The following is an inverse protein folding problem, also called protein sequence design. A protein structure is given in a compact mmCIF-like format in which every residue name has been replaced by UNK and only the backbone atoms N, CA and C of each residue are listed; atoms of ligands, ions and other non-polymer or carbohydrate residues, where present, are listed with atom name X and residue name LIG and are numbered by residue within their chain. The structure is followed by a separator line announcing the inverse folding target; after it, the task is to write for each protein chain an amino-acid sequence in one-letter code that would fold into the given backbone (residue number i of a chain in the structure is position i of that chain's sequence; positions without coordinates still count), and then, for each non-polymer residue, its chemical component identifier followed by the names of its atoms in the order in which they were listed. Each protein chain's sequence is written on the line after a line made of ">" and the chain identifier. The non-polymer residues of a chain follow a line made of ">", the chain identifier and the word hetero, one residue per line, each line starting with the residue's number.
data_IF_961713260464
#
_entry.id   IF_961713260464
#
_cell.length_a   1.000
_cell.length_b   1.000
_cell.length_c   1.000
_cell.angle_alpha   90.00
_cell.angle_beta   90.00
_cell.angle_gamma   90.00
#
_symmetry.space_group_name_H-M   'P 1'
#
loop_
_entity.id
_entity.type
_entity.pdbx_description
1 polymer ?
#
# COMPACT_ATOMS: atom_id res chain seq x y z
N UNK A 1 12.75 3.41 -9.93
CA UNK A 1 11.89 3.17 -9.58
C UNK A 1 11.00 4.10 -9.32
N UNK A 2 9.85 3.81 -9.69
CA UNK A 2 8.74 5.04 -9.53
C UNK A 2 7.92 4.74 -7.93
N UNK A 3 8.33 5.75 -6.89
CA UNK A 3 7.57 5.32 -6.09
C UNK A 3 5.97 5.39 -5.95
N UNK A 4 5.53 4.79 -5.32
CA UNK A 4 3.90 4.65 -5.09
C UNK A 4 3.51 4.88 -3.75
N UNK A 5 1.92 5.44 -3.78
CA UNK A 5 1.81 5.29 -2.00
C UNK A 5 0.30 4.63 -1.74
N UNK A 6 0.07 4.42 -1.07
CA UNK A 6 -1.06 3.46 -0.64
C UNK A 6 -1.71 3.99 0.68
N UNK A 7 -3.08 4.27 0.40
CA UNK A 7 -3.97 4.80 1.07
C UNK A 7 -4.90 3.76 1.90
N UNK A 8 -5.05 3.69 3.42
CA UNK A 8 -5.24 2.65 4.06
C UNK A 8 -6.51 3.14 5.41
N UNK A 9 -7.62 2.96 5.90
CA UNK A 9 -8.30 2.89 7.01
C UNK A 9 -8.31 2.03 7.78
N UNK A 10 -7.75 2.13 8.80
CA UNK A 10 -7.53 1.28 10.10
C UNK A 10 -9.55 0.22 10.53
N UNK A 11 -9.44 -0.81 10.20
CA UNK A 11 -10.97 -1.02 10.15
C UNK A 11 -11.93 -0.89 8.68
N UNK A 12 -11.03 -0.38 8.65
CA UNK A 12 -12.28 -0.08 6.77
C UNK A 12 -11.50 -1.22 5.84
N UNK A 13 -12.17 -2.54 5.45
CA UNK A 13 -12.11 -3.81 4.80
C UNK A 13 -11.92 -3.36 3.86
N UNK A 14 -12.41 -1.91 2.73
CA UNK A 14 -12.11 -1.73 1.28
C UNK A 14 -11.35 -0.72 0.81
N UNK A 15 -10.83 -0.18 1.88
CA UNK A 15 -10.12 1.53 1.39
C UNK A 15 -8.63 1.53 1.31
N UNK A 16 -7.99 0.07 0.46
CA UNK A 16 -7.19 0.07 -0.05
C UNK A 16 -6.55 0.47 -1.27
N UNK A 17 -6.23 2.13 -1.57
CA UNK A 17 -5.94 2.52 -2.98
C UNK A 17 -4.68 3.01 -3.29
N UNK A 18 -4.28 2.38 -3.99
CA UNK A 18 -3.04 2.57 -4.86
C UNK A 18 -2.51 4.06 -5.49
N UNK A 19 -2.03 5.28 -5.08
CA UNK A 19 -1.32 6.00 -5.85
C UNK A 19 -0.04 6.52 -6.43
N UNK A 20 0.30 6.98 -7.41
CA UNK A 20 1.60 6.79 -8.37
C UNK A 20 1.83 8.42 -8.00
N UNK A 21 1.35 9.12 -7.10
CA UNK A 21 1.69 10.81 -7.42
C UNK A 21 1.27 10.37 -4.76
N UNK A 22 2.10 11.44 -5.21
CA UNK A 22 1.77 11.91 -2.98
C UNK A 22 0.61 12.96 -3.25
N UNK A 23 0.39 13.88 -3.78
CA UNK A 23 -0.79 14.67 -3.51
C UNK A 23 -1.74 14.37 -3.89
N UNK A 24 -2.24 12.83 -4.82
CA UNK A 24 -3.64 12.53 -4.90
C UNK A 24 -3.74 11.58 -3.52
N UNK A 25 -2.43 10.85 -3.41
CA UNK A 25 -2.73 10.31 -2.13
C UNK A 25 -2.73 10.33 -0.90
N UNK A 26 -2.64 12.16 -0.15
CA UNK A 26 -2.77 13.10 0.61
C UNK A 26 -4.16 13.10 0.77
N UNK A 27 -5.05 13.74 -0.71
CA UNK A 27 -5.93 14.36 -1.10
C UNK A 27 -7.19 12.62 -0.49
N UNK A 28 -6.98 11.72 -0.74
CA UNK A 28 -7.66 10.73 -0.46
C UNK A 28 -7.54 10.49 1.09
N UNK A 29 -6.71 10.58 1.46
CA UNK A 29 -6.72 10.43 3.27
C UNK A 29 -7.44 11.17 3.73
N UNK A 30 -7.36 12.45 3.14
CA UNK A 30 -7.92 13.67 3.83
C UNK A 30 -9.71 13.56 3.14
N UNK A 31 -9.76 12.92 2.25
CA UNK A 31 -11.48 12.72 2.16
C UNK A 31 -11.71 11.61 2.83
N UNK A 32 -11.15 10.32 3.32
CA UNK A 32 -11.22 9.06 4.03
C UNK A 32 -11.43 9.60 5.73
N UNK A 33 -10.41 10.93 5.85
CA UNK A 33 -10.56 11.09 7.06
C UNK A 33 -12.18 12.09 7.58
N UNK A 34 -12.35 12.81 6.56
CA UNK A 34 -13.91 13.60 6.90
C UNK A 34 -14.97 12.22 6.61
N UNK A 35 -14.93 11.62 6.15
CA UNK A 35 -15.98 10.71 5.98
C UNK A 35 -16.27 9.82 6.84
N UNK A 36 -15.01 9.29 7.54
CA UNK A 36 -14.77 8.51 8.93
C UNK A 36 -13.81 8.70 9.81
N UNK A 37 -14.82 10.12 10.73
CA UNK A 37 -14.53 10.96 11.85
C UNK A 37 -13.96 9.82 13.26
N UNK A 38 -12.47 9.42 13.56
CA UNK A 38 -12.52 8.80 14.20
C UNK A 38 -11.98 7.68 14.05
N UNK A 39 -11.79 7.23 12.76
CA UNK A 39 -10.93 6.01 11.98
C UNK A 39 -9.51 6.45 11.72
N UNK A 40 -8.76 5.84 11.96
CA UNK A 40 -7.58 6.02 11.78
C UNK A 40 -7.12 5.63 10.41
N UNK A 41 -6.36 6.76 9.55
CA UNK A 41 -6.07 6.63 8.37
C UNK A 41 -4.71 7.00 8.20
N UNK A 42 -4.16 5.67 7.47
CA UNK A 42 -2.93 6.11 7.20
C UNK A 42 -1.99 5.84 5.64
N UNK A 43 -0.75 6.35 5.38
CA UNK A 43 -0.61 6.78 4.17
C UNK A 43 0.79 5.95 4.26
N UNK A 44 0.60 4.94 3.51
CA UNK A 44 2.70 4.19 3.31
C UNK A 44 3.08 4.27 2.18
N UNK A 45 4.14 4.93 2.51
CA UNK A 45 5.07 4.84 0.95
C UNK A 45 5.71 4.04 0.52
N UNK A 46 5.97 3.42 -1.29
CA UNK A 46 6.81 2.22 -1.14
C UNK A 46 8.27 2.49 -0.95
N UNK A 47 8.92 1.25 -0.06
CA UNK A 47 10.17 1.35 0.05
C UNK A 47 10.91 1.05 -1.39
N UNK A 48 10.45 0.63 -2.09
CA UNK A 48 10.84 -0.58 -3.43
C UNK A 48 9.76 -2.00 -3.38
N UNK A 49 10.01 -1.61 -5.13
CA UNK A 49 8.82 -2.30 -5.93
C UNK A 49 9.87 -3.90 -6.08
N UNK A 50 9.13 -4.83 -5.54
CA UNK A 50 9.38 -6.17 -6.14
C UNK A 50 8.37 -6.45 -6.76
N UNK A 51 8.01 -6.72 -8.04
CA UNK A 51 7.29 -7.41 -9.08
C UNK A 51 7.20 -9.01 -8.84
N UNK A 52 5.82 -9.35 -8.22
CA UNK A 52 5.92 -10.71 -7.94
C UNK A 52 6.42 -11.32 -9.56
N UNK A 53 6.43 -11.05 -10.66
CA UNK A 53 7.10 -11.94 -11.72
C UNK A 53 8.72 -12.01 -11.67
N UNK A 54 9.10 -11.17 -11.12
CA UNK A 54 10.60 -11.11 -10.63
C UNK A 54 11.22 -11.89 -9.32
N UNK A 55 10.34 -12.73 -9.17
CA UNK A 55 10.48 -13.48 -8.16
C UNK A 55 10.71 -15.07 -8.06
N UNK A 56 11.46 -15.46 -8.33
CA UNK A 56 11.88 -16.79 -8.90
C UNK A 56 11.64 -17.74 -7.26
N UNK A 57 11.27 -18.74 -7.21
CA UNK A 57 11.09 -19.65 -6.26
C UNK A 57 12.17 -20.51 -7.26
N UNK A 58 13.26 -20.70 -5.88
CA UNK A 58 14.15 -22.31 -5.66
C UNK A 58 13.06 -23.82 -4.99
N UNK A 59 13.04 -24.51 -5.48
CA UNK A 59 12.79 -25.72 -4.85
C UNK A 59 13.82 -25.84 -3.64
N UNK A 60 13.18 -26.33 -2.20
CA UNK A 60 13.83 -26.48 -1.16
C UNK A 60 14.63 -27.69 -1.02
N UNK A 61 16.38 -27.91 -1.67
CA UNK A 61 16.14 -29.07 -1.76
C UNK A 61 16.71 -29.61 0.16
N UNK A 62 16.30 -30.77 0.08
CA UNK A 62 16.30 -31.56 1.57
C UNK A 62 17.70 -32.09 1.68
N UNK A 63 18.66 -31.37 2.75
CA UNK A 63 19.74 -32.49 2.67
C UNK A 63 19.83 -33.68 2.60
N UNK A 64 20.89 -34.69 1.81
CA UNK A 64 20.84 -36.14 2.28
C UNK A 64 21.44 -36.89 3.24
#
# INVERSE_FOLDING_TARGET
>A
MDKFWKVQGEGLAHSVKRFNNLEDAVLEAARLANQHPGAYIVLLASLGHYRKEDVTWTPHEEPK
#
